data_IF_286374497883
#
_entry.id   IF_286374497883
#
_cell.length_a   1.000
_cell.length_b   1.000
_cell.length_c   1.000
_cell.angle_alpha   90.00
_cell.angle_beta   90.00
_cell.angle_gamma   90.00
#
_symmetry.space_group_name_H-M   'P 1'
#
loop_
_entity.id
_entity.type
_entity.pdbx_description
1 polymer ?
#
# COMPACT_ATOMS: atom_id res chain seq x y z
N UNK A 1 120.94 61.53 125.63
CA UNK A 1 120.92 61.31 123.93
C UNK A 1 121.48 60.03 123.62
N UNK A 2 121.01 59.33 122.61
CA UNK A 2 121.26 58.30 121.90
C UNK A 2 120.07 57.49 120.93
N UNK A 3 119.98 58.38 119.54
CA UNK A 3 118.66 58.04 118.45
C UNK A 3 118.92 56.81 117.92
N UNK A 4 117.88 55.88 118.36
CA UNK A 4 117.60 54.58 117.49
C UNK A 4 117.19 55.13 116.43
N UNK A 5 117.33 54.24 115.23
CA UNK A 5 117.00 54.64 113.55
C UNK A 5 115.80 54.09 113.08
N UNK A 6 115.09 54.30 112.28
CA UNK A 6 113.47 53.79 112.36
C UNK A 6 113.50 52.71 111.01
N UNK A 7 113.24 51.66 111.38
CA UNK A 7 113.16 50.39 110.86
C UNK A 7 111.77 50.15 109.44
N UNK A 8 111.84 49.61 108.46
CA UNK A 8 110.89 49.24 107.56
C UNK A 8 109.48 48.45 108.03
N UNK A 9 109.58 47.37 108.97
CA UNK A 9 108.51 47.23 109.92
C UNK A 9 107.57 47.97 110.18
N UNK A 10 108.11 49.31 111.23
CA UNK A 10 107.65 49.97 111.73
C UNK A 10 106.65 51.12 111.05
N UNK A 11 107.25 51.32 109.94
CA UNK A 11 106.58 51.91 108.84
C UNK A 11 105.38 51.05 108.20
N UNK A 12 105.88 49.75 108.12
CA UNK A 12 104.56 49.34 107.33
C UNK A 12 103.43 48.92 108.36
N UNK A 13 103.76 48.37 109.95
CA UNK A 13 102.85 48.67 110.93
C UNK A 13 101.75 50.06 110.75
N UNK A 14 102.55 50.89 110.72
CA UNK A 14 101.91 52.31 110.71
C UNK A 14 101.46 52.90 109.25
N UNK A 15 101.48 52.23 108.36
CA UNK A 15 101.10 52.28 106.83
C UNK A 15 99.43 51.25 107.28
N UNK A 16 99.43 49.88 107.59
CA UNK A 16 98.57 49.69 107.43
C UNK A 16 97.35 49.73 108.72
N UNK A 17 97.76 50.27 109.82
CA UNK A 17 97.64 51.28 110.87
C UNK A 17 95.73 52.07 109.95
N UNK A 18 96.71 52.86 109.14
CA UNK A 18 95.85 53.93 108.62
C UNK A 18 95.40 53.60 107.51
N UNK A 19 95.77 52.41 106.22
CA UNK A 19 94.81 51.74 106.02
C UNK A 19 93.36 51.05 106.62
N UNK A 20 93.47 50.48 107.50
CA UNK A 20 92.48 50.00 108.76
C UNK A 20 91.81 50.80 108.80
N UNK A 21 92.50 51.90 109.07
CA UNK A 21 91.28 53.51 109.72
C UNK A 21 90.83 53.93 108.64
N UNK A 22 90.89 53.67 107.16
CA UNK A 22 90.44 54.09 105.35
C UNK A 22 90.93 55.77 105.20
N UNK A 23 92.31 56.20 106.13
CA UNK A 23 93.11 57.22 105.82
C UNK A 23 94.23 56.92 104.80
N UNK A 24 94.43 57.87 103.14
CA UNK A 24 95.63 57.30 102.42
C UNK A 24 96.75 57.71 103.41
N UNK A 25 97.43 56.64 103.27
CA UNK A 25 98.83 56.74 103.70
C UNK A 25 100.19 57.73 103.56
N UNK A 26 100.17 59.04 103.58
CA UNK A 26 101.11 59.99 103.09
C UNK A 26 101.99 60.16 104.08
N UNK A 27 103.46 60.56 103.50
CA UNK A 27 104.59 60.05 104.54
C UNK A 27 104.66 61.08 105.71
N UNK A 28 103.92 62.50 105.74
CA UNK A 28 103.36 62.76 107.23
C UNK A 28 102.31 62.56 107.84
N UNK A 29 101.52 61.82 107.18
CA UNK A 29 100.62 60.93 107.89
C UNK A 29 101.01 59.01 109.15
N UNK A 30 102.24 58.69 107.94
CA UNK A 30 102.65 58.04 108.80
C UNK A 30 103.80 58.02 109.93
N UNK A 31 104.36 59.20 109.39
CA UNK A 31 105.16 60.22 110.31
C UNK A 31 104.54 60.64 111.87
N UNK A 32 103.63 61.05 112.09
CA UNK A 32 102.51 61.15 112.55
C UNK A 32 102.33 60.50 113.47
N UNK A 33 101.88 59.07 112.90
CA UNK A 33 101.88 57.66 113.65
C UNK A 33 102.89 56.99 114.14
N UNK A 34 104.04 57.90 113.55
CA UNK A 34 105.29 57.09 114.32
C UNK A 34 105.78 58.11 115.22
N UNK A 35 104.90 58.72 115.85
CA UNK A 35 105.12 60.21 116.91
C UNK A 35 106.09 60.94 116.24
N UNK A 36 106.18 61.58 115.00
CA UNK A 36 106.84 62.25 115.01
C UNK A 36 108.62 62.08 115.01
N UNK A 37 108.76 60.94 114.74
CA UNK A 37 110.29 60.27 114.62
C UNK A 37 110.68 59.99 113.15
N UNK A 38 111.78 59.68 112.89
CA UNK A 38 112.40 59.42 110.94
C UNK A 38 112.29 60.87 110.60
N UNK A 39 113.67 60.46 109.47
CA UNK A 39 113.26 61.37 108.28
C UNK A 39 112.42 61.08 107.49
N UNK A 40 111.78 62.38 106.94
CA UNK A 40 110.28 61.94 105.90
C UNK A 40 111.23 61.36 104.26
N UNK A 41 112.31 61.50 104.31
CA UNK A 41 113.15 60.62 103.26
C UNK A 41 113.30 58.86 103.58
N UNK A 42 113.53 58.52 104.61
CA UNK A 42 113.54 57.42 105.04
C UNK A 42 112.46 56.64 105.07
N UNK A 43 111.07 57.35 106.06
CA UNK A 43 109.87 56.97 105.42
C UNK A 43 109.44 56.53 104.32
N UNK A 44 109.78 57.72 103.24
CA UNK A 44 109.31 57.69 101.67
C UNK A 44 110.09 56.45 101.16
N UNK A 45 111.30 56.23 101.08
CA UNK A 45 111.91 55.18 100.57
C UNK A 45 111.31 53.74 100.93
N UNK A 46 111.15 53.22 102.14
CA UNK A 46 110.55 52.07 102.21
C UNK A 46 108.65 52.51 102.44
N UNK A 47 108.07 53.30 102.03
CA UNK A 47 106.61 52.90 101.43
C UNK A 47 106.69 52.95 99.91
N UNK A 48 108.09 53.16 98.88
CA UNK A 48 107.87 53.22 97.52
C UNK A 48 108.23 51.40 97.61
N UNK A 49 109.32 51.18 98.07
CA UNK A 49 109.80 49.38 98.57
C UNK A 49 108.54 48.96 98.90
N UNK A 50 107.32 48.83 99.33
CA UNK A 50 106.42 48.15 99.89
C UNK A 50 105.25 48.37 98.63
N UNK A 51 104.89 49.55 97.91
CA UNK A 51 104.52 49.41 96.71
C UNK A 51 104.74 48.33 95.65
N UNK A 52 105.86 48.75 95.21
CA UNK A 52 106.59 47.83 94.24
C UNK A 52 106.24 46.37 94.84
N UNK A 53 105.74 45.53 95.77
CA UNK A 53 105.65 44.37 96.37
C UNK A 53 104.19 43.77 95.39
N UNK A 54 103.55 44.33 95.50
CA UNK A 54 102.30 44.12 95.03
C UNK A 54 101.69 44.70 93.42
N UNK A 55 102.24 44.54 92.29
CA UNK A 55 100.86 44.88 90.87
C UNK A 55 100.15 43.09 90.37
N UNK A 56 98.70 43.58 90.46
CA UNK A 56 97.69 42.96 90.44
C UNK A 56 97.55 42.73 88.78
N UNK A 57 98.37 41.33 88.14
CA UNK A 57 97.66 40.53 86.82
C UNK A 57 96.58 40.15 86.56
N UNK A 58 96.05 40.38 85.37
CA UNK A 58 94.33 39.27 85.45
C UNK A 58 95.01 37.81 84.09
N UNK A 59 94.84 37.28 85.16
CA UNK A 59 94.79 36.05 83.73
C UNK A 59 93.56 35.43 83.31
N UNK A 60 93.44 35.07 82.25
CA UNK A 60 92.09 34.58 81.77
C UNK A 60 93.03 33.16 80.83
N UNK A 61 92.13 31.82 81.95
CA UNK A 61 92.68 30.72 81.24
C UNK A 61 90.91 30.47 80.54
N UNK A 62 91.27 29.71 79.66
CA UNK A 62 90.09 29.45 78.64
C UNK A 62 89.50 27.93 79.71
N UNK A 63 88.62 28.31 80.41
CA UNK A 63 87.24 27.37 81.20
C UNK A 63 86.71 26.31 79.98
N UNK A 64 87.36 25.06 80.70
CA UNK A 64 86.77 24.09 79.84
C UNK A 64 85.08 24.14 78.96
N UNK A 65 84.13 25.25 80.03
CA UNK A 65 82.93 25.68 79.41
C UNK A 65 82.96 26.01 77.98
N UNK A 66 84.10 26.83 78.13
CA UNK A 66 84.23 27.57 76.21
C UNK A 66 84.51 27.01 75.09
N UNK A 67 85.12 25.33 75.73
CA UNK A 67 85.76 24.30 74.36
C UNK A 67 84.38 23.41 74.51
N UNK A 68 83.49 23.28 75.31
CA UNK A 68 82.26 22.41 75.12
C UNK A 68 81.52 23.65 74.61
N UNK A 69 81.20 24.41 75.05
CA UNK A 69 80.40 25.54 73.77
C UNK A 69 80.26 25.98 72.30
N UNK A 70 82.05 25.55 71.96
CA UNK A 70 81.84 25.92 70.82
C UNK A 70 82.00 24.32 70.07
N UNK A 71 82.43 23.39 70.64
CA UNK A 71 81.73 21.95 70.44
C UNK A 71 80.37 21.20 70.31
N UNK A 72 79.98 21.80 70.97
CA UNK A 72 77.82 22.01 71.46
C UNK A 72 77.17 22.60 70.02
N UNK A 73 78.19 23.81 69.88
CA UNK A 73 77.71 24.65 68.46
C UNK A 73 78.07 24.17 67.19
N UNK A 74 79.01 23.41 67.02
CA UNK A 74 79.73 22.91 66.34
C UNK A 74 78.59 21.30 65.73
N UNK A 75 78.38 20.68 66.67
CA UNK A 75 77.29 19.48 66.75
C UNK A 75 75.88 20.06 66.40
N UNK A 76 75.62 21.41 66.73
CA UNK A 76 74.49 21.66 66.25
C UNK A 76 74.18 22.31 65.28
N UNK A 77 75.28 22.87 64.83
CA UNK A 77 75.59 23.18 63.26
C UNK A 77 75.69 21.73 62.08
N UNK A 78 75.99 21.02 62.69
CA UNK A 78 76.13 19.32 61.84
C UNK A 78 74.95 19.39 62.04
N UNK A 79 73.86 18.96 63.37
CA UNK A 79 72.80 18.32 63.30
C UNK A 79 71.74 19.16 62.20
N UNK A 80 71.99 20.55 62.08
CA UNK A 80 71.20 21.73 61.80
C UNK A 80 71.35 20.99 59.92
N UNK A 81 72.71 20.92 59.51
CA UNK A 81 72.77 20.72 58.09
C UNK A 81 72.44 19.30 57.78
N UNK A 82 72.61 17.93 58.60
CA UNK A 82 72.04 16.69 58.51
C UNK A 82 70.54 16.75 58.37
N UNK A 83 69.84 17.87 59.17
CA UNK A 83 68.39 17.80 59.19
C UNK A 83 67.93 18.24 58.15
N UNK A 84 68.48 19.86 57.35
CA UNK A 84 68.31 20.20 55.85
C UNK A 84 68.60 19.01 54.92
N UNK A 85 69.50 18.61 54.89
CA UNK A 85 69.76 17.54 53.76
C UNK A 85 68.34 16.39 54.12
N UNK A 86 68.36 15.88 55.10
CA UNK A 86 67.32 14.79 54.95
C UNK A 86 65.80 15.37 54.80
N UNK A 87 65.61 16.82 54.81
CA UNK A 87 64.57 17.64 54.65
C UNK A 87 64.68 17.61 53.39
N UNK A 88 65.65 18.25 52.41
CA UNK A 88 65.66 18.08 51.34
C UNK A 88 65.38 16.89 50.32
N UNK A 89 66.12 15.88 50.69
CA UNK A 89 66.17 14.68 50.13
C UNK A 89 64.82 14.29 49.99
N UNK A 90 63.77 14.39 51.14
CA UNK A 90 62.35 14.22 50.98
C UNK A 90 61.54 14.79 50.42
N UNK A 91 61.79 16.34 50.44
CA UNK A 91 61.09 16.97 49.33
C UNK A 91 61.70 16.60 47.85
N UNK A 92 62.67 16.37 47.75
CA UNK A 92 63.30 15.91 46.29
C UNK A 92 62.49 14.79 45.75
N UNK A 93 62.46 14.01 46.78
CA UNK A 93 61.39 12.75 46.44
C UNK A 93 59.73 13.08 46.33
N UNK A 94 59.27 13.25 46.96
CA UNK A 94 58.03 14.12 47.48
C UNK A 94 57.43 15.13 46.01
N UNK A 95 58.48 15.57 45.36
CA UNK A 95 58.15 16.69 44.26
C UNK A 95 58.43 15.44 43.15
N UNK A 96 59.30 14.66 42.91
CA UNK A 96 59.43 13.41 41.89
C UNK A 96 58.11 12.91 41.37
N UNK A 97 57.69 12.40 42.63
CA UNK A 97 56.06 11.35 43.00
C UNK A 97 55.14 12.37 42.73
N UNK A 98 54.88 13.72 42.60
CA UNK A 98 53.65 14.24 42.58
C UNK A 98 54.17 14.43 41.34
N UNK A 99 55.38 14.87 40.41
CA UNK A 99 55.26 15.13 39.14
C UNK A 99 54.98 14.13 38.65
N UNK A 100 54.75 12.74 38.94
CA UNK A 100 54.11 11.52 38.46
C UNK A 100 53.38 11.22 38.11
N UNK A 101 52.67 11.46 39.73
CA UNK A 101 51.22 11.35 39.42
C UNK A 101 50.49 12.72 38.77
N UNK A 102 50.72 13.96 38.44
CA UNK A 102 50.27 14.70 37.82
C UNK A 102 50.36 13.89 36.25
N UNK A 103 51.34 13.75 36.18
CA UNK A 103 51.57 13.14 34.49
C UNK A 103 50.56 12.18 34.17
N UNK A 104 50.56 11.17 34.96
CA UNK A 104 49.41 10.23 35.11
C UNK A 104 48.39 10.84 35.09
N UNK A 105 47.75 11.34 35.92
CA UNK A 105 46.70 12.13 35.76
C UNK A 105 46.07 13.03 34.71
N UNK A 106 47.36 13.70 33.83
CA UNK A 106 47.24 14.42 32.77
C UNK A 106 47.11 13.51 31.22
N UNK A 107 47.61 11.83 31.09
CA UNK A 107 47.93 11.10 30.19
C UNK A 107 46.07 10.65 30.29
N UNK A 108 45.90 10.28 31.84
CA UNK A 108 44.26 9.24 31.80
C UNK A 108 43.25 10.51 31.56
N UNK A 109 43.20 11.87 31.83
CA UNK A 109 42.35 12.61 31.59
C UNK A 109 42.62 12.90 29.94
N UNK A 110 43.64 13.23 29.29
CA UNK A 110 43.71 12.96 28.07
C UNK A 110 43.04 11.69 26.62
N UNK A 111 43.30 10.72 27.54
CA UNK A 111 42.61 9.19 27.24
C UNK A 111 41.30 8.78 27.21
N UNK A 112 40.61 9.56 28.10
CA UNK A 112 39.18 9.87 28.75
C UNK A 112 38.64 11.06 27.50
N UNK A 113 39.16 11.97 27.40
CA UNK A 113 38.68 12.89 26.39
C UNK A 113 38.37 12.15 24.94
N UNK A 114 39.30 11.52 24.56
CA UNK A 114 39.79 10.69 23.19
C UNK A 114 39.05 9.14 23.30
N UNK A 115 38.72 8.90 23.92
CA UNK A 115 37.48 8.04 24.29
C UNK A 115 36.11 8.68 24.12
N UNK A 116 35.62 9.62 24.79
CA UNK A 116 34.58 10.33 24.74
C UNK A 116 34.09 10.88 23.50
N UNK A 117 34.93 11.70 22.71
CA UNK A 117 35.14 12.04 21.08
C UNK A 117 34.87 10.74 20.31
N UNK A 118 35.36 9.67 20.85
CA UNK A 118 35.35 8.40 19.99
C UNK A 118 33.96 7.76 20.02
N UNK A 119 33.27 7.80 21.51
CA UNK A 119 31.84 7.89 21.44
C UNK A 119 30.88 8.55 21.17
N UNK A 120 31.21 9.72 21.06
CA UNK A 120 30.20 10.83 20.06
C UNK A 120 30.24 10.72 18.52
N UNK A 121 31.80 10.17 17.72
CA UNK A 121 31.60 9.67 16.45
C UNK A 121 30.72 8.70 15.90
N UNK A 122 31.32 7.70 16.97
CA UNK A 122 30.47 6.04 17.27
C UNK A 122 28.40 6.29 17.08
N UNK A 123 28.36 7.27 18.05
CA UNK A 123 26.45 7.55 18.35
C UNK A 123 26.23 8.26 17.30
N UNK A 124 26.83 9.33 16.40
CA UNK A 124 26.37 9.87 15.22
C UNK A 124 26.94 9.12 14.45
N UNK A 125 27.23 8.13 14.24
CA UNK A 125 27.35 7.23 12.89
C UNK A 125 26.30 6.26 12.88
N UNK A 126 26.01 5.56 13.76
CA UNK A 126 24.80 4.57 14.27
C UNK A 126 23.12 5.54 14.20
N UNK A 127 23.02 7.11 14.64
CA UNK A 127 22.35 7.70 14.43
C UNK A 127 22.13 7.99 12.77
N UNK A 128 22.60 8.04 12.42
CA UNK A 128 22.44 8.17 10.59
C UNK A 128 22.60 6.76 10.03
N UNK A 129 22.49 5.71 10.15
CA UNK A 129 22.25 4.29 10.12
C UNK A 129 21.21 4.08 10.35
N UNK A 130 20.64 4.39 11.69
CA UNK A 130 19.29 4.46 12.45
C UNK A 130 18.60 5.10 11.56
N UNK A 131 18.65 6.53 10.85
CA UNK A 131 17.63 7.36 10.13
C UNK A 131 17.57 6.61 8.55
N UNK A 132 18.60 6.22 8.18
CA UNK A 132 18.99 6.33 6.67
C UNK A 132 18.15 4.16 6.72
N UNK A 133 17.77 3.79 7.81
CA UNK A 133 17.16 2.26 7.64
C UNK A 133 15.67 2.33 8.17
N UNK A 134 15.51 3.38 8.70
CA UNK A 134 14.13 4.17 9.12
C UNK A 134 13.24 4.34 7.75
N UNK A 135 13.99 5.32 7.15
CA UNK A 135 14.00 5.57 5.42
C UNK A 135 13.59 4.49 4.40
N UNK A 136 14.39 3.68 4.56
CA UNK A 136 14.28 2.20 3.89
C UNK A 136 13.24 1.67 4.12
N UNK A 137 13.27 1.38 5.47
CA UNK A 137 11.83 0.60 6.04
C UNK A 137 10.68 1.53 5.64
N UNK A 138 10.44 2.40 5.40
CA UNK A 138 9.41 3.31 5.12
C UNK A 138 9.17 3.36 3.58
N UNK A 139 10.18 3.13 2.81
CA UNK A 139 10.26 3.38 1.47
C UNK A 139 9.67 1.95 0.56
N UNK A 140 10.21 0.85 1.50
CA UNK A 140 9.99 -0.58 1.40
C UNK A 140 8.59 -0.46 1.36
N UNK A 141 7.92 -0.12 2.79
CA UNK A 141 6.52 0.03 3.01
C UNK A 141 5.22 0.61 2.05
N UNK A 142 5.74 1.18 1.82
CA UNK A 142 5.21 2.26 0.51
C UNK A 142 4.97 1.17 -0.73
N UNK A 143 6.03 0.81 -1.44
CA UNK A 143 6.35 -0.32 -2.21
C UNK A 143 5.43 -1.26 -2.37
N UNK A 144 5.55 -1.66 -1.12
CA UNK A 144 4.88 -3.41 -0.60
C UNK A 144 3.38 -3.14 -0.91
N UNK A 145 2.36 -1.80 -0.30
CA UNK A 145 1.69 -1.36 -0.30
C UNK A 145 1.24 -0.66 -1.55
N UNK A 146 1.83 -0.86 -2.87
CA UNK A 146 2.14 -0.52 -3.63
C UNK A 146 1.87 -1.57 -4.67
N UNK A 147 2.64 -2.20 -4.54
CA UNK A 147 2.38 -4.09 -5.15
C UNK A 147 1.29 -4.66 -4.81
N UNK A 148 0.39 -4.78 -3.59
CA UNK A 148 -0.74 -5.52 -2.75
C UNK A 148 -1.83 -4.42 -3.97
N UNK A 149 -1.58 -3.60 -3.87
CA UNK A 149 -2.92 -2.59 -5.37
C UNK A 149 -2.95 -2.80 -6.46
N UNK A 150 -1.62 -3.15 -6.78
CA UNK A 150 -1.44 -3.41 -8.59
C UNK A 150 -2.05 -4.58 -8.49
N UNK A 151 -2.01 -5.81 -7.91
CA UNK A 151 -1.74 -7.24 -7.72
C UNK A 151 -3.57 -7.09 -7.80
N UNK A 152 -4.22 -6.45 -6.78
CA UNK A 152 -5.51 -6.31 -7.02
C UNK A 152 -6.01 -5.82 -7.68
N UNK A 153 -5.53 -5.09 -8.59
CA UNK A 153 -6.53 -4.23 -9.77
C UNK A 153 -6.11 -5.07 -10.96
N UNK A 154 -4.96 -5.89 -10.90
CA UNK A 154 -4.69 -6.93 -12.30
C UNK A 154 -5.76 -8.27 -12.20
N UNK A 155 -6.04 -8.47 -10.59
CA UNK A 155 -7.45 -9.76 -10.40
C UNK A 155 -8.70 -8.82 -10.53
N UNK A 156 -8.80 -7.42 -10.07
CA UNK A 156 -10.25 -7.60 -10.65
C UNK A 156 -10.39 -7.39 -12.34
N UNK A 157 -9.16 -6.89 -13.27
CA UNK A 157 -9.37 -6.79 -14.24
C UNK A 157 -9.41 -8.21 -15.23
N UNK A 158 -8.40 -9.14 -14.67
CA UNK A 158 -8.93 -10.38 -15.32
C UNK A 158 -9.89 -10.74 -14.63
N UNK A 159 -10.88 -10.55 -14.01
CA UNK A 159 -12.07 -11.19 -13.57
C UNK A 159 -13.38 -10.02 -14.76
N UNK A 160 -12.67 -8.99 -14.95
CA UNK A 160 -13.24 -8.04 -15.95
C UNK A 160 -13.18 -8.86 -17.33
N UNK A 161 -12.07 -9.29 -17.55
CA UNK A 161 -11.55 -10.01 -18.72
C UNK A 161 -12.82 -11.21 -18.96
N UNK A 162 -12.35 -11.68 -18.13
CA UNK A 162 -13.07 -13.16 -18.30
C UNK A 162 -14.66 -13.24 -18.30
N UNK A 163 -15.38 -11.92 -17.87
CA UNK A 163 -17.08 -11.41 -18.00
C UNK A 163 -17.03 -11.33 -19.50
N UNK A 164 -16.15 -10.79 -19.79
CA UNK A 164 -16.44 -9.62 -21.04
C UNK A 164 -16.03 -11.32 -22.10
N UNK A 165 -15.21 -12.19 -21.90
CA UNK A 165 -14.79 -13.29 -22.59
C UNK A 165 -16.28 -14.41 -22.77
N UNK A 166 -16.78 -14.22 -21.53
CA UNK A 166 -18.05 -15.46 -21.53
C UNK A 166 -19.10 -14.35 -22.41
N UNK A 167 -19.32 -12.95 -22.15
CA UNK A 167 -20.55 -12.31 -23.11
C UNK A 167 -20.16 -12.60 -24.91
N UNK A 168 -19.14 -12.12 -24.95
CA UNK A 168 -18.33 -12.72 -26.39
C UNK A 168 -19.11 -13.95 -26.67
N UNK A 169 -18.59 -15.43 -26.23
CA UNK A 169 -18.76 -16.51 -25.98
C UNK A 169 -20.55 -16.48 -26.23
N UNK A 170 -21.39 -16.07 -25.41
CA UNK A 170 -23.05 -16.16 -25.64
C UNK A 170 -23.15 -15.57 -26.87
N UNK A 171 -22.75 -14.36 -27.35
CA UNK A 171 -23.30 -13.76 -28.55
C UNK A 171 -22.79 -14.40 -29.46
N UNK A 172 -21.73 -14.81 -29.71
CA UNK A 172 -21.43 -15.89 -30.72
C UNK A 172 -22.26 -17.19 -30.74
N UNK A 173 -22.52 -17.76 -29.69
CA UNK A 173 -23.68 -18.81 -29.27
C UNK A 173 -25.17 -18.63 -30.02
N UNK A 174 -25.63 -17.10 -29.78
CA UNK A 174 -26.60 -16.83 -30.36
C UNK A 174 -26.52 -16.05 -31.72
N UNK A 175 -25.52 -15.68 -32.50
CA UNK A 175 -25.36 -15.19 -33.74
C UNK A 175 -25.58 -17.07 -34.39
N UNK A 176 -24.93 -18.19 -34.14
CA UNK A 176 -24.87 -18.58 -34.70
C UNK A 176 -26.17 -19.65 -34.77
N UNK A 177 -27.10 -19.56 -33.68
CA UNK A 177 -28.50 -19.74 -33.77
C UNK A 177 -29.49 -19.27 -34.48
N UNK A 178 -29.36 -17.62 -34.78
CA UNK A 178 -29.73 -16.71 -35.31
C UNK A 178 -29.36 -17.17 -37.01
N UNK A 179 -28.45 -17.81 -37.51
CA UNK A 179 -28.23 -18.12 -38.46
C UNK A 179 -28.69 -19.20 -39.23
N UNK A 180 -28.60 -19.87 -38.25
CA UNK A 180 -29.28 -21.07 -38.11
C UNK A 180 -31.13 -20.94 -38.79
N UNK A 181 -31.18 -20.72 -37.51
CA UNK A 181 -32.75 -20.26 -37.68
C UNK A 181 -33.40 -19.14 -39.29
N UNK A 182 -32.15 -18.61 -39.73
CA UNK A 182 -32.55 -17.34 -41.06
C UNK A 182 -32.11 -18.59 -42.08
N UNK A 183 -31.29 -19.54 -41.77
CA UNK A 183 -31.11 -20.76 -42.76
C UNK A 183 -32.89 -21.70 -43.36
N UNK A 184 -33.15 -22.20 -42.14
CA UNK A 184 -34.33 -22.80 -42.07
C UNK A 184 -35.38 -21.97 -42.52
N UNK A 185 -35.68 -20.46 -42.30
CA UNK A 185 -36.76 -19.87 -42.85
C UNK A 185 -36.71 -19.43 -44.54
N UNK A 186 -35.36 -19.71 -44.57
CA UNK A 186 -35.14 -19.26 -46.62
C UNK A 186 -35.41 -20.50 -47.12
N UNK A 187 -35.09 -21.81 -46.48
CA UNK A 187 -35.67 -23.12 -46.77
C UNK A 187 -36.97 -23.07 -47.05
N UNK A 188 -37.63 -22.49 -45.91
CA UNK A 188 -39.32 -22.42 -45.87
C UNK A 188 -39.92 -21.90 -46.95
N UNK A 189 -39.00 -20.97 -47.24
CA UNK A 189 -39.67 -19.61 -47.84
C UNK A 189 -39.57 -20.06 -49.54
N UNK A 190 -38.46 -20.65 -49.56
CA UNK A 190 -37.91 -21.71 -51.23
C UNK A 190 -39.19 -22.19 -51.43
N UNK A 191 -39.32 -23.47 -50.76
CA UNK A 191 -40.36 -24.12 -50.40
C UNK A 191 -41.70 -23.87 -50.80
N UNK A 192 -42.23 -22.94 -49.98
CA UNK A 192 -43.40 -22.12 -50.49
C UNK A 192 -43.50 -21.18 -51.78
N UNK A 193 -42.40 -20.96 -52.16
CA UNK A 193 -42.36 -20.40 -53.62
C UNK A 193 -42.83 -21.17 -54.55
N UNK A 194 -41.72 -22.29 -54.85
CA UNK A 194 -41.93 -23.66 -55.48
C UNK A 194 -43.61 -24.23 -55.30
N UNK A 195 -43.83 -24.07 -54.09
CA UNK A 195 -45.36 -24.57 -53.81
C UNK A 195 -46.27 -23.71 -54.24
N UNK A 196 -46.09 -22.32 -54.69
CA UNK A 196 -47.28 -21.51 -55.37
C UNK A 196 -47.11 -21.25 -56.74
N UNK A 197 -46.02 -21.79 -56.72
CA UNK A 197 -45.53 -21.56 -58.99
C UNK A 197 -46.44 -22.87 -59.17
N UNK A 198 -45.96 -23.91 -58.46
CA UNK A 198 -47.11 -25.10 -58.58
C UNK A 198 -48.59 -25.17 -58.26
N UNK A 199 -48.85 -24.31 -57.53
CA UNK A 199 -50.33 -24.07 -57.69
C UNK A 199 -51.07 -23.30 -58.78
N UNK A 200 -50.18 -21.73 -59.30
CA UNK A 200 -50.32 -20.98 -60.46
C UNK A 200 -50.55 -22.22 -61.62
N UNK A 201 -49.46 -22.91 -61.69
CA UNK A 201 -49.90 -23.94 -62.92
C UNK A 201 -51.10 -24.87 -62.95
N UNK A 202 -51.70 -25.72 -61.82
CA UNK A 202 -52.68 -26.08 -61.34
C UNK A 202 -53.68 -25.35 -61.86
N UNK A 203 -53.95 -23.83 -61.16
CA UNK A 203 -54.82 -23.14 -61.59
C UNK A 203 -55.03 -22.86 -62.90
N UNK A 204 -53.68 -22.73 -63.36
CA UNK A 204 -54.06 -22.51 -65.24
C UNK A 204 -54.56 -23.72 -66.30
N UNK A 205 -54.47 -25.16 -66.00
CA UNK A 205 -54.48 -26.34 -66.27
C UNK A 205 -55.96 -26.05 -65.97
N UNK A 206 -56.70 -26.11 -64.28
CA UNK A 206 -58.19 -26.80 -64.48
C UNK A 206 -58.82 -25.44 -64.98
N UNK A 207 -58.80 -24.18 -65.19
CA UNK A 207 -59.04 -22.81 -66.44
C UNK A 207 -59.06 -23.49 -67.64
N UNK A 208 -58.39 -23.92 -67.87
CA UNK A 208 -58.46 -24.36 -69.50
C UNK A 208 -58.96 -25.58 -69.56
N UNK A 209 -58.93 -26.75 -68.67
CA UNK A 209 -59.90 -27.92 -68.23
C UNK A 209 -60.97 -27.17 -68.59
N UNK A 210 -61.57 -26.10 -67.49
CA UNK A 210 -63.26 -25.82 -67.40
C UNK A 210 -63.34 -24.84 -68.80
N UNK A 211 -62.21 -23.95 -69.46
CA UNK A 211 -63.30 -23.65 -70.67
C UNK A 211 -63.46 -25.05 -71.65
N UNK A 212 -62.46 -25.63 -72.02
CA UNK A 212 -62.71 -26.78 -72.59
C UNK A 212 -64.52 -27.59 -72.45
N UNK A 213 -64.71 -27.97 -71.22
CA UNK A 213 -65.24 -28.20 -70.60
C UNK A 213 -66.71 -27.92 -71.01
N UNK A 214 -66.94 -26.33 -71.07
CA UNK A 214 -67.68 -25.07 -71.36
C UNK A 214 -68.17 -25.56 -72.79
N UNK A 215 -67.12 -24.94 -73.73
CA UNK A 215 -67.05 -25.15 -74.85
C UNK A 215 -67.95 -26.47 -75.69
N UNK A 216 -67.41 -27.46 -74.73
CA UNK A 216 -68.37 -28.92 -74.81
C UNK A 216 -69.34 -28.73 -74.93
N UNK A 217 -70.11 -28.34 -73.28
CA UNK A 217 -71.08 -27.65 -73.36
C UNK A 217 -72.25 -27.17 -73.90
N UNK A 218 -71.64 -26.03 -74.58
CA UNK A 218 -72.49 -25.38 -75.87
C UNK A 218 -72.48 -26.01 -76.77
N UNK A 219 -71.53 -26.47 -77.19
CA UNK A 219 -71.72 -27.86 -78.45
C UNK A 219 -72.74 -28.63 -78.54
N UNK A 220 -72.81 -29.62 -77.15
CA UNK A 220 -73.99 -30.28 -76.90
C UNK A 220 -75.04 -29.76 -76.57
N UNK A 221 -74.98 -28.50 -76.13
CA UNK A 221 -76.54 -27.74 -75.96
C UNK A 221 -77.14 -27.57 -77.62
N UNK A 222 -76.27 -26.82 -78.42
CA UNK A 222 -76.32 -26.78 -79.95
C UNK A 222 -77.14 -27.88 -80.65
N UNK A 223 -76.32 -28.93 -80.10
CA UNK A 223 -76.55 -30.15 -80.91
C UNK A 223 -78.32 -30.49 -80.28
N UNK A 224 -78.69 -30.38 -79.20
CA UNK A 224 -79.66 -30.67 -78.33
C UNK A 224 -80.75 -29.75 -79.33
N UNK A 225 -80.41 -28.62 -78.99
CA UNK A 225 -81.23 -27.87 -80.00
C UNK A 225 -81.98 -27.97 -81.30
N UNK A 226 -80.63 -28.59 -82.02
CA UNK A 226 -81.19 -29.00 -83.62
C UNK A 226 -81.55 -30.50 -83.65
N UNK A 227 -81.73 -31.44 -82.36
CA UNK A 227 -82.15 -32.56 -82.28
C UNK A 227 -83.68 -32.01 -82.17
N UNK A 228 -84.27 -31.14 -81.12
CA UNK A 228 -85.05 -30.64 -80.61
C UNK A 228 -86.00 -30.28 -81.54
N UNK A 229 -85.94 -29.09 -82.76
CA UNK A 229 -86.29 -28.75 -84.05
C UNK A 229 -86.51 -30.05 -84.69
N UNK A 230 -85.48 -30.57 -84.70
CA UNK A 230 -85.91 -32.26 -85.94
C UNK A 230 -87.11 -32.90 -85.32
N UNK A 231 -86.79 -32.46 -84.29
CA UNK A 231 -88.24 -33.71 -82.90
C UNK A 231 -89.43 -33.37 -83.49
N UNK A 232 -89.51 -31.67 -83.46
CA UNK A 232 -90.26 -30.33 -83.69
C UNK A 232 -91.09 -30.74 -85.16
N UNK A 233 -90.10 -30.96 -86.26
CA UNK A 233 -90.31 -31.00 -87.65
C UNK A 233 -90.92 -32.44 -88.13
N UNK A 234 -90.42 -33.67 -87.36
CA UNK A 234 -91.05 -35.05 -87.31
C UNK A 234 -92.11 -35.13 -86.88
N UNK A 235 -92.15 -34.76 -85.34
CA UNK A 235 -93.47 -34.44 -84.82
C UNK A 235 -94.68 -33.23 -85.61
N UNK A 236 -94.74 -31.81 -86.52
CA UNK A 236 -95.15 -31.39 -87.15
C UNK A 236 -95.79 -32.99 -88.68
N UNK A 237 -94.87 -33.22 -89.27
CA UNK A 237 -95.30 -33.80 -90.57
C UNK A 237 -95.67 -35.45 -90.19
N UNK A 238 -95.85 -35.64 -89.00
CA UNK A 238 -96.07 -36.68 -88.04
C UNK A 238 -97.88 -36.09 -88.00
N UNK A 239 -97.72 -35.58 -87.41
CA UNK A 239 -99.17 -34.75 -87.42
C UNK A 239 -100.49 -34.14 -88.87
N UNK A 240 -99.27 -34.13 -89.51
CA UNK A 240 -100.06 -33.58 -91.25
C UNK A 240 -100.20 -35.00 -91.71
N UNK A 241 -99.04 -36.25 -91.55
CA UNK A 241 -99.53 -37.44 -91.56
C UNK A 241 -100.77 -38.42 -91.55
N UNK A 242 -100.82 -37.94 -89.79
CA UNK A 242 -102.19 -38.48 -89.09
C UNK A 242 -103.36 -37.51 -89.33
N UNK A 243 -103.60 -36.04 -89.80
CA UNK A 243 -104.55 -35.51 -90.80
C UNK A 243 -104.82 -35.86 -92.13
N UNK A 244 -104.01 -36.58 -92.75
CA UNK A 244 -104.58 -36.88 -94.19
C UNK A 244 -104.83 -38.02 -94.18
N UNK A 245 -104.37 -39.15 -92.92
CA UNK A 245 -104.99 -40.28 -92.88
C UNK A 245 -106.11 -40.49 -91.93
N UNK A 246 -106.66 -39.47 -91.50
CA UNK A 246 -108.12 -39.44 -90.67
C UNK A 246 -108.97 -38.41 -92.11
N UNK A 247 -108.78 -38.03 -92.76
CA UNK A 247 -109.21 -37.42 -93.87
C UNK A 247 -109.85 -38.16 -94.85
N UNK A 248 -108.59 -39.31 -95.02
CA UNK A 248 -108.77 -40.39 -95.99
C UNK A 248 -110.03 -41.55 -95.02
N UNK A 249 -109.78 -41.79 -94.47
CA UNK A 249 -111.04 -42.40 -93.29
C UNK A 249 -112.15 -41.60 -93.51
N UNK A 250 -112.21 -40.57 -93.11
CA UNK A 250 -113.76 -39.92 -93.22
C UNK A 250 -114.20 -39.88 -95.11
N UNK A 251 -113.49 -39.85 -96.18
CA UNK A 251 -113.70 -39.59 -96.99
C UNK A 251 -113.91 -41.44 -97.78
N UNK A 252 -113.18 -42.61 -96.69
CA UNK A 252 -113.51 -44.02 -96.88
C UNK A 252 -114.67 -44.08 -96.70
N UNK A 253 -115.16 -43.37 -95.35
CA UNK A 253 -116.47 -43.57 -94.74
C UNK A 253 -117.57 -43.06 -94.74
N UNK A 254 -117.21 -41.75 -95.72
CA UNK A 254 -118.60 -41.21 -96.37
C UNK A 254 -118.96 -42.07 -97.84
N UNK A 255 -117.66 -42.57 -98.38
CA UNK A 255 -117.88 -43.79 -99.79
C UNK A 255 -118.46 -44.81 -99.17
N UNK A 256 -118.36 -45.47 -97.89
CA UNK A 256 -119.04 -46.87 -97.55
C UNK A 256 -120.73 -46.28 -97.13
N UNK A 257 -120.84 -45.30 -96.98
CA UNK A 257 -122.06 -44.64 -96.64
C UNK A 257 -122.92 -44.61 -98.06
N UNK A 258 -122.36 -44.02 -98.73
CA UNK A 258 -122.85 -43.56 -100.17
C UNK A 258 -122.69 -44.74 -100.26
N UNK A 259 -122.10 -46.37 -100.68
CA UNK A 259 -122.56 -47.87 -100.60
C UNK A 259 -123.72 -48.08 -100.13
N UNK A 260 -123.57 -47.79 -98.25
CA UNK A 260 -124.45 -48.22 -98.31
C UNK A 260 -125.85 -47.99 -98.32
N UNK A 261 -126.32 -46.31 -98.93
CA UNK A 261 -127.12 -45.71 -99.21
C UNK A 261 -127.48 -46.14 -100.54
N UNK A 262 -126.72 -46.50 -101.71
CA UNK A 262 -126.84 -47.43 -102.71
C UNK A 262 -127.61 -48.86 -102.64
N UNK A 263 -126.64 -49.78 -101.92
CA UNK A 263 -127.27 -50.50 -101.41
C UNK A 263 -128.68 -50.79 -100.88
N UNK A 264 -129.10 -49.71 -100.08
CA UNK A 264 -130.86 -49.42 -99.67
C UNK A 264 -131.33 -48.62 -100.51
N UNK A 265 -131.22 -48.06 -101.42
CA UNK A 265 -131.22 -47.77 -102.96
C UNK A 265 -131.71 -49.01 -103.73
N UNK A 266 -130.58 -49.85 -103.98
CA UNK A 266 -130.87 -51.09 -104.23
C UNK A 266 -132.25 -52.26 -103.69
N UNK A 267 -132.05 -51.78 -102.19
CA UNK A 267 -132.75 -52.66 -101.46
C UNK A 267 -134.66 -52.32 -101.43
N UNK A 268 -134.31 -51.22 -101.90
CA UNK A 268 -136.07 -50.36 -102.18
C UNK A 268 -136.34 -50.71 -103.44
N UNK A 269 -135.49 -50.13 -104.34
CA UNK A 269 -135.87 -51.00 -105.71
C UNK A 269 -136.49 -52.43 -105.43
N UNK A 270 -135.73 -53.29 -105.71
CA UNK A 270 -136.10 -54.67 -105.10
C UNK A 270 -137.01 -54.94 -104.47
N UNK A 271 -137.55 -54.30 -103.20
CA UNK A 271 -138.71 -53.78 -102.88
C UNK A 271 -139.91 -53.81 -103.32
N UNK A 272 -139.36 -52.81 -104.36
CA UNK A 272 -140.54 -52.09 -105.22
C UNK A 272 -141.12 -53.21 -106.72
N UNK A 273 -140.13 -54.19 -106.68
CA UNK A 273 -140.26 -54.83 -107.84
C UNK A 273 -140.72 -56.29 -106.94
N UNK A 274 -140.33 -56.53 -105.75
CA UNK A 274 -141.48 -57.64 -105.17
C UNK A 274 -143.12 -57.25 -104.50
N UNK A 275 -142.70 -55.81 -104.68
CA UNK A 275 -144.32 -55.44 -104.73
C UNK A 275 -144.67 -54.96 -105.58
N UNK A 276 -144.29 -55.08 -106.93
CA UNK A 276 -144.97 -55.28 -108.01
C UNK A 276 -145.07 -56.82 -108.69
N UNK A 277 -144.38 -57.48 -108.24
CA UNK A 277 -144.62 -58.76 -108.31
C UNK A 277 -145.23 -59.66 -107.40
N UNK A 278 -146.30 -58.64 -105.97
CA UNK A 278 -147.20 -59.27 -105.38
C UNK A 278 -148.12 -58.39 -105.56
N UNK A 279 -148.55 -57.83 -106.65
CA UNK A 279 -149.52 -56.98 -107.24
C UNK A 279 -149.60 -57.59 -108.33
N UNK A 280 -148.30 -57.86 -109.05
CA UNK A 280 -149.31 -59.57 -110.23
C UNK A 280 -149.83 -60.53 -109.51
N UNK A 281 -149.05 -61.21 -108.51
CA UNK A 281 -149.66 -62.01 -107.59
C UNK A 281 -151.17 -61.96 -106.98
N UNK A 282 -151.36 -60.63 -106.52
CA UNK A 282 -153.06 -60.49 -105.58
C UNK A 282 -154.41 -60.22 -106.63
N UNK A 283 -154.20 -60.59 -107.73
CA UNK A 283 -155.47 -59.95 -108.86
C UNK A 283 -155.25 -61.02 -109.79
N UNK A 284 -154.64 -62.52 -109.64
CA UNK A 284 -155.64 -63.77 -110.54
C UNK A 284 -156.06 -64.13 -109.35
N UNK A 285 -157.05 -63.70 -108.64
CA UNK A 285 -158.07 -64.20 -107.69
C UNK A 285 -159.18 -63.41 -107.70
N UNK A 286 -160.46 -63.67 -108.80
CA UNK A 286 -161.71 -63.36 -109.05
C UNK A 286 -162.30 -62.78 -107.30
N UNK A 287 -164.12 -62.80 -107.86
CA UNK A 287 -164.39 -62.08 -108.78
C UNK A 287 -165.16 -60.95 -107.74
#
# INVERSE_FOLDING_TARGET
MARGGINKAVVHKARQALLARGVHPSIDAVRIELGNTGSKTTIHRYLKELDNQYPAQPLSTPNLSDALATLVEQLAEQLREEGEARIEEVRSTFEAERQTLLAQVQISQQALAALQQQHEIQAAALAGESAALATTRSTLQTEQTRNATLNQAVGELNLRLADKDEQVQQLQVELRQLQQTLIVKQDELTRLNRDNEGLLVQIRTFKDAQRTLKTQSERRQVQIQGLEVNLAQLNGSRGELEKQNQNLALSLAERVTELRQQLQLIGKLEAQLRQAEKQAQQLQGTP
#
